data_IF_932563237729
#
_entry.id   IF_932563237729
#
_cell.length_a   1.000
_cell.length_b   1.000
_cell.length_c   1.000
_cell.angle_alpha   90.00
_cell.angle_beta   90.00
_cell.angle_gamma   90.00
#
_symmetry.space_group_name_H-M   'P 1'
#
loop_
_entity.id
_entity.type
_entity.pdbx_description
1 polymer ?
#
# COMPACT_ATOMS: atom_id res chain seq x y z
N UNK A 1 9.74 32.10 -5.58
CA UNK A 1 8.92 31.06 -6.00
C UNK A 1 10.26 30.43 -7.19
N UNK A 2 10.92 29.44 -6.48
CA UNK A 2 11.91 28.51 -7.02
C UNK A 2 11.60 27.61 -7.92
N UNK A 3 11.33 27.55 -8.99
CA UNK A 3 11.05 26.40 -10.21
C UNK A 3 12.30 25.35 -10.16
N UNK A 4 12.15 24.11 -9.98
CA UNK A 4 12.79 23.54 -10.03
C UNK A 4 12.47 22.59 -11.27
N UNK A 5 13.38 23.17 -12.66
CA UNK A 5 13.61 22.64 -13.73
C UNK A 5 15.20 22.10 -13.69
N UNK A 6 14.98 20.66 -13.22
CA UNK A 6 15.47 19.44 -13.99
C UNK A 6 16.22 18.17 -13.03
N UNK A 7 15.45 18.10 -12.19
CA UNK A 7 14.93 16.72 -11.24
C UNK A 7 14.64 15.86 -11.86
N UNK A 8 14.98 14.67 -12.77
CA UNK A 8 14.40 13.53 -13.36
C UNK A 8 12.96 12.95 -12.15
N UNK A 9 11.48 13.27 -13.38
CA UNK A 9 10.30 12.71 -12.42
C UNK A 9 10.71 11.54 -11.35
N UNK A 10 11.75 10.75 -11.62
CA UNK A 10 12.28 9.10 -10.22
C UNK A 10 12.57 10.18 -9.60
N UNK A 11 13.63 11.40 -9.41
CA UNK A 11 14.02 12.27 -8.22
C UNK A 11 13.48 12.20 -7.43
N UNK A 12 12.06 12.97 -8.26
CA UNK A 12 10.66 13.81 -7.17
C UNK A 12 10.08 12.52 -6.41
N UNK A 13 9.85 11.35 -7.33
CA UNK A 13 9.31 10.16 -6.62
C UNK A 13 9.38 9.43 -5.36
N UNK A 14 11.21 9.69 -5.53
CA UNK A 14 12.29 9.25 -4.27
C UNK A 14 12.13 10.04 -2.98
N UNK A 15 12.21 11.76 -3.80
CA UNK A 15 12.14 12.38 -2.76
C UNK A 15 10.69 12.36 -1.52
N UNK A 16 9.52 12.20 -2.24
CA UNK A 16 8.38 11.63 -1.73
C UNK A 16 8.17 10.38 -0.87
N UNK A 17 8.59 9.40 -1.57
CA UNK A 17 8.73 8.19 -0.41
C UNK A 17 9.52 8.69 0.74
N UNK A 18 10.51 9.01 0.04
CA UNK A 18 11.95 9.63 1.64
C UNK A 18 11.40 10.24 2.71
N UNK A 19 10.41 11.28 2.08
CA UNK A 19 9.61 12.53 2.72
C UNK A 19 8.10 11.34 3.56
N UNK A 20 7.40 10.16 2.77
CA UNK A 20 6.59 9.91 3.56
C UNK A 20 7.35 8.84 4.36
N UNK A 21 8.01 8.07 4.51
CA UNK A 21 8.94 7.15 5.26
C UNK A 21 9.38 8.23 6.60
N UNK A 22 9.53 9.10 6.38
CA UNK A 22 9.81 9.83 7.48
C UNK A 22 8.74 10.21 8.37
N UNK A 23 8.07 10.91 7.73
CA UNK A 23 6.36 11.07 8.31
C UNK A 23 5.66 10.05 9.23
N UNK A 24 6.41 8.60 8.56
CA UNK A 24 5.81 7.48 9.91
C UNK A 24 6.58 6.91 10.37
N UNK A 25 8.10 6.96 10.54
CA UNK A 25 9.05 6.44 11.67
C UNK A 25 9.31 5.39 10.66
N UNK A 26 9.30 4.83 9.34
CA UNK A 26 9.63 4.19 8.51
C UNK A 26 11.14 3.98 7.58
N UNK A 27 11.51 3.04 7.71
CA UNK A 27 12.91 2.79 7.16
C UNK A 27 12.54 1.53 6.31
N UNK A 28 12.21 1.84 4.74
CA UNK A 28 12.41 0.59 3.99
C UNK A 28 13.59 0.37 3.75
N UNK A 29 14.02 -1.01 3.28
CA UNK A 29 14.87 -1.59 2.85
C UNK A 29 14.93 -0.88 1.04
N UNK A 30 16.03 -0.62 0.34
CA UNK A 30 15.97 0.06 -0.72
C UNK A 30 15.49 -0.60 -1.86
N UNK A 31 15.42 -1.93 -1.30
CA UNK A 31 14.27 -2.68 -3.01
C UNK A 31 12.93 -2.51 -3.11
N UNK A 32 12.58 -2.56 -1.61
CA UNK A 32 11.37 -2.03 -1.64
C UNK A 32 10.60 -0.26 -1.87
N UNK A 33 11.45 0.32 -1.32
CA UNK A 33 11.63 1.78 -1.72
C UNK A 33 11.81 2.08 -3.50
N UNK A 34 12.88 1.55 -3.96
CA UNK A 34 12.81 1.49 -5.42
C UNK A 34 11.63 0.55 -6.30
N UNK A 35 11.24 -0.56 -5.64
CA UNK A 35 9.75 -0.59 -5.84
C UNK A 35 8.47 0.26 -6.14
N UNK A 36 8.40 1.13 -4.70
CA UNK A 36 7.19 2.22 -4.41
C UNK A 36 7.09 3.06 -5.56
N UNK A 37 8.81 3.55 -5.77
CA UNK A 37 9.22 4.69 -6.65
C UNK A 37 8.59 3.99 -8.22
N UNK A 38 9.14 3.02 -8.28
CA UNK A 38 8.56 2.82 -9.94
C UNK A 38 7.15 2.25 -10.13
N UNK A 39 6.28 2.15 -9.06
CA UNK A 39 5.14 1.56 -9.13
C UNK A 39 4.12 2.97 -9.15
N UNK A 40 4.68 3.96 -8.25
CA UNK A 40 3.70 5.41 -8.38
C UNK A 40 4.00 6.28 -9.92
N UNK A 41 5.67 5.72 -10.13
CA UNK A 41 5.74 6.81 -12.04
C UNK A 41 4.99 5.64 -12.87
N UNK A 42 4.98 4.65 -12.51
CA UNK A 42 3.85 3.48 -13.62
C UNK A 42 2.19 3.51 -13.57
N UNK A 43 2.05 4.29 -12.19
CA UNK A 43 0.79 4.90 -11.98
C UNK A 43 0.42 6.16 -12.26
N UNK A 44 1.18 6.68 -12.09
CA UNK A 44 0.89 8.24 -12.81
C UNK A 44 0.74 8.05 -14.47
N UNK A 45 1.53 7.12 -15.47
CA UNK A 45 1.08 6.97 -16.58
C UNK A 45 0.34 6.44 -17.10
N UNK A 46 -0.63 5.53 -15.76
CA UNK A 46 -1.54 4.63 -16.18
C UNK A 46 -2.81 4.68 -15.03
N UNK A 47 -3.59 5.98 -14.99
CA UNK A 47 -4.65 5.79 -13.49
C UNK A 47 -5.77 4.83 -13.69
N UNK A 48 -5.85 4.43 -15.43
CA UNK A 48 -7.04 3.39 -14.98
C UNK A 48 -6.95 1.88 -14.71
N UNK A 49 -5.67 1.95 -14.09
CA UNK A 49 -5.20 0.57 -13.53
C UNK A 49 -6.49 0.40 -12.06
N UNK A 50 -6.76 1.68 -11.50
CA UNK A 50 -7.75 1.66 -10.80
C UNK A 50 -8.75 1.44 -10.55
N UNK A 51 -9.45 0.87 -11.75
CA UNK A 51 -10.86 0.61 -11.57
C UNK A 51 -11.14 -0.99 -12.34
N UNK A 52 -10.52 -1.65 -11.91
CA UNK A 52 -11.05 -2.67 -11.70
C UNK A 52 -11.51 -3.73 -10.45
N UNK A 53 -12.07 -4.75 -10.26
CA UNK A 53 -12.46 -5.79 -9.20
C UNK A 53 -11.89 -6.83 -9.26
N UNK A 54 -10.42 -6.60 -8.04
CA UNK A 54 -9.05 -6.94 -7.66
C UNK A 54 -9.75 -8.57 -7.58
N UNK A 55 -10.61 -9.31 -6.84
CA UNK A 55 -10.81 -10.58 -6.26
C UNK A 55 -10.78 -11.33 -7.93
N UNK A 56 -11.88 -10.72 -8.47
CA UNK A 56 -11.90 -11.47 -10.31
C UNK A 56 -10.82 -11.49 -11.16
N UNK A 57 -9.95 -10.53 -10.99
CA UNK A 57 -8.21 -10.56 -11.59
C UNK A 57 -7.87 -11.59 -10.88
N UNK A 58 -7.78 -11.56 -9.57
CA UNK A 58 -7.35 -12.71 -9.29
C UNK A 58 -7.34 -14.19 -9.40
N UNK A 59 -8.73 -14.32 -9.56
CA UNK A 59 -8.87 -15.79 -9.85
C UNK A 59 -8.97 -16.00 -10.91
N UNK A 60 -8.78 -15.06 -12.19
CA UNK A 60 -8.50 -15.37 -13.44
C UNK A 60 -7.22 -15.74 -13.67
N UNK A 61 -6.20 -14.68 -12.81
CA UNK A 61 -4.89 -14.88 -12.56
C UNK A 61 -4.59 -16.47 -12.49
N UNK A 62 -4.84 -17.24 -11.36
CA UNK A 62 -4.76 -18.64 -11.37
C UNK A 62 -5.37 -19.84 -11.67
N UNK A 63 -6.02 -19.02 -13.47
CA UNK A 63 -6.35 -19.78 -14.46
C UNK A 63 -5.73 -20.04 -15.43
N UNK A 64 -3.95 -19.32 -15.62
CA UNK A 64 -3.27 -18.99 -16.61
C UNK A 64 -1.98 -19.70 -16.44
N UNK A 65 -1.55 -19.96 -17.69
CA UNK A 65 -0.45 -20.64 -17.66
C UNK A 65 0.91 -19.82 -16.96
N UNK A 66 2.22 -20.24 -16.19
CA UNK A 66 3.27 -19.30 -15.21
C UNK A 66 3.26 -17.96 -15.81
N UNK A 67 3.93 -17.81 -16.69
CA UNK A 67 4.68 -16.23 -16.99
C UNK A 67 3.35 -15.18 -17.27
N UNK A 68 2.06 -15.97 -17.57
CA UNK A 68 0.80 -15.02 -17.44
C UNK A 68 0.21 -14.84 -16.13
N UNK A 69 0.39 -15.79 -15.48
CA UNK A 69 -0.38 -15.98 -14.06
C UNK A 69 0.70 -14.71 -13.03
N UNK A 70 2.39 -14.82 -13.47
CA UNK A 70 3.01 -13.76 -12.28
C UNK A 70 2.79 -12.67 -13.15
N UNK A 71 2.18 -12.31 -14.48
CA UNK A 71 1.92 -11.02 -14.15
C UNK A 71 0.94 -10.11 -13.74
N UNK A 72 -0.12 -11.11 -14.10
CA UNK A 72 -1.72 -10.94 -13.87
C UNK A 72 -1.63 -10.66 -12.28
N UNK A 73 -0.52 -11.34 -11.37
CA UNK A 73 -0.45 -11.39 -9.61
C UNK A 73 0.18 -10.44 -9.37
N UNK A 74 1.21 -10.00 -9.97
CA UNK A 74 2.05 -8.65 -9.68
C UNK A 74 0.57 -7.94 -9.79
N UNK A 75 0.19 -7.32 -10.67
CA UNK A 75 -0.52 -6.66 -11.06
C UNK A 75 -1.86 -6.55 -9.99
N UNK A 76 -2.16 -7.34 -9.78
CA UNK A 76 -3.43 -7.66 -8.58
C UNK A 76 -2.46 -7.05 -7.18
N UNK A 77 -1.48 -7.39 -6.58
CA UNK A 77 -0.56 -7.14 -5.75
C UNK A 77 -0.47 -5.20 -5.65
N UNK A 78 0.39 -5.22 -6.81
CA UNK A 78 0.36 -3.88 -7.33
C UNK A 78 -0.92 -2.64 -6.89
N UNK A 79 -1.99 -3.57 -7.68
CA UNK A 79 -3.50 -2.74 -7.69
C UNK A 79 -3.70 -1.97 -5.89
N UNK A 80 -3.88 -3.63 -5.82
CA UNK A 80 -4.49 -3.63 -4.50
C UNK A 80 -3.48 -2.70 -3.04
N UNK A 81 -2.28 -2.79 -3.63
CA UNK A 81 -1.07 -1.44 -2.50
C UNK A 81 -1.49 -0.03 -3.02
N UNK A 82 -2.04 0.00 -4.58
CA UNK A 82 -2.49 1.50 -4.36
C UNK A 82 -3.63 1.66 -4.22
N UNK A 83 -4.59 0.68 -4.38
CA UNK A 83 -5.84 0.75 -3.30
C UNK A 83 -5.63 1.11 -2.14
N UNK A 84 -4.78 0.31 -1.13
CA UNK A 84 -5.12 0.47 0.02
C UNK A 84 -4.20 1.75 1.03
N UNK A 85 -3.04 2.15 0.03
CA UNK A 85 -2.21 3.38 0.03
C UNK A 85 -2.86 4.99 -0.05
N UNK A 86 -3.30 4.97 -1.54
CA UNK A 86 -3.44 6.27 -2.09
C UNK A 86 -4.85 6.56 -2.33
N UNK A 87 -5.71 5.78 -2.26
CA UNK A 87 -7.02 5.94 -2.32
C UNK A 87 -7.92 4.99 -1.46
N UNK A 88 -7.95 5.34 -0.10
CA UNK A 88 -8.49 4.70 1.06
C UNK A 88 -10.32 4.76 0.58
N UNK A 89 -10.70 5.81 0.39
CA UNK A 89 -11.82 6.52 0.27
C UNK A 89 -12.37 5.46 -0.73
N UNK A 90 -11.68 5.45 -2.10
CA UNK A 90 -12.49 4.23 -3.14
C UNK A 90 -12.55 3.19 -2.69
N UNK A 91 -12.10 2.55 -1.68
CA UNK A 91 -12.16 1.47 -1.00
C UNK A 91 -13.75 1.53 -0.48
N UNK A 92 -13.95 2.62 0.70
CA UNK A 92 -14.81 3.02 1.45
C UNK A 92 -16.59 2.73 0.23
N UNK A 93 -16.12 3.77 -0.77
CA UNK A 93 -17.30 4.14 -1.92
C UNK A 93 -17.79 2.25 -2.44
N UNK A 94 -16.97 1.62 -2.42
CA UNK A 94 -17.51 0.39 -2.93
C UNK A 94 -17.57 -0.84 -1.79
N UNK A 95 -17.79 -0.46 -0.91
CA UNK A 95 -18.06 -1.01 0.49
C UNK A 95 -17.19 -2.33 0.78
N UNK A 96 -16.23 -1.81 0.28
CA UNK A 96 -15.22 -3.04 0.97
C UNK A 96 -13.81 -2.33 1.74
N UNK A 97 -13.68 -3.00 2.76
CA UNK A 97 -12.90 -2.74 3.73
C UNK A 97 -11.57 -2.79 3.44
N UNK A 98 -10.35 -1.86 4.02
CA UNK A 98 -9.12 -1.66 2.95
C UNK A 98 -8.26 -2.96 3.68
N UNK A 99 -8.81 -3.60 4.89
CA UNK A 99 -8.21 -5.06 4.91
C UNK A 99 -8.11 -6.37 4.00
N UNK A 100 -9.45 -6.34 3.16
CA UNK A 100 -9.67 -6.88 2.02
C UNK A 100 -8.64 -6.84 1.14
N UNK A 101 -8.57 -5.79 0.61
CA UNK A 101 -7.23 -5.16 -0.19
C UNK A 101 -5.90 -5.28 -0.02
N UNK A 102 -5.25 -5.69 1.58
CA UNK A 102 -4.39 -5.70 1.82
C UNK A 102 -4.19 -7.36 2.30
N UNK A 103 -5.01 -8.46 2.30
CA UNK A 103 -5.54 -9.54 2.34
C UNK A 103 -4.77 -10.09 0.86
N UNK A 104 -5.86 -9.52 0.26
CA UNK A 104 -5.78 -10.06 -1.38
C UNK A 104 -4.47 -9.39 -1.58
N UNK A 105 -3.96 -8.34 -1.59
CA UNK A 105 -2.37 -8.00 -2.63
C UNK A 105 -1.14 -9.05 -1.26
N UNK A 106 -1.00 -8.76 -0.44
CA UNK A 106 -0.13 -10.07 0.11
C UNK A 106 -0.12 -11.14 -0.18
N UNK A 107 -1.32 -12.23 -0.76
CA UNK A 107 -1.77 -13.02 -1.36
C UNK A 107 -1.14 -13.51 -2.66
N UNK A 108 -0.89 -12.07 -3.35
CA UNK A 108 -0.76 -12.21 -4.63
C UNK A 108 0.57 -11.91 -4.96
N UNK A 109 1.36 -11.37 -3.99
CA UNK A 109 3.03 -11.58 -3.96
C UNK A 109 3.33 -12.54 -3.65
N UNK A 110 2.66 -13.48 -2.54
CA UNK A 110 3.07 -14.37 -1.62
C UNK A 110 3.36 -15.91 -2.86
N UNK A 111 2.17 -15.86 -4.22
CA UNK A 111 1.86 -16.62 -4.76
C UNK A 111 2.82 -15.96 -6.18
N UNK A 112 3.40 -14.96 -6.13
CA UNK A 112 4.69 -14.83 -7.14
C UNK A 112 6.05 -15.74 -6.10
N UNK A 113 6.11 -15.08 -5.11
CA UNK A 113 7.05 -15.61 -4.66
C UNK A 113 7.79 -17.37 -4.52
N UNK A 114 9.05 -17.35 -4.86
CA UNK A 114 9.29 -18.53 -5.52
C UNK A 114 10.39 -18.39 -3.84
N UNK A 115 10.97 -17.74 -3.28
CA UNK A 115 11.90 -17.99 -2.38
C UNK A 115 11.31 -17.32 -1.17
N UNK A 116 11.57 -17.67 0.17
CA UNK A 116 11.42 -16.80 1.31
C UNK A 116 11.97 -15.19 1.90
N UNK A 117 12.83 -15.03 0.80
CA UNK A 117 13.74 -13.82 0.92
C UNK A 117 13.56 -13.27 -0.34
N UNK A 118 12.98 -13.64 -1.47
CA UNK A 118 13.02 -12.70 -2.58
C UNK A 118 11.71 -11.28 -2.38
N UNK A 119 12.41 -10.40 -3.33
CA UNK A 119 11.09 -8.91 -3.34
C UNK A 119 9.58 -9.38 -3.06
N UNK A 120 9.31 -10.20 -3.60
CA UNK A 120 8.15 -10.66 -3.52
C UNK A 120 7.26 -11.03 -2.24
N UNK A 121 8.31 -12.08 -1.26
CA UNK A 121 8.22 -12.25 0.10
C UNK A 121 8.62 -10.83 1.03
N UNK A 122 9.13 -10.39 0.50
CA UNK A 122 9.73 -8.91 1.37
C UNK A 122 8.58 -7.62 1.20
N UNK A 123 7.40 -7.86 -0.06
CA UNK A 123 6.51 -7.00 -0.29
C UNK A 123 5.33 -6.94 0.19
N UNK A 124 4.98 -8.77 0.70
CA UNK A 124 4.03 -9.33 1.02
C UNK A 124 3.96 -9.19 2.37
N UNK A 125 5.68 -9.70 3.10
CA UNK A 125 5.65 -9.32 4.52
C UNK A 125 5.32 -8.00 5.14
N UNK A 126 6.00 -6.78 4.06
CA UNK A 126 6.20 -5.14 4.37
C UNK A 126 4.70 -4.53 4.05
N UNK A 127 3.54 -5.20 3.56
CA UNK A 127 2.75 -4.37 2.77
C UNK A 127 2.12 -3.50 3.35
N UNK A 128 1.93 -3.50 5.02
CA UNK A 128 0.83 -2.54 5.47
C UNK A 128 2.40 -1.06 6.18
N UNK A 129 3.58 -1.92 5.89
CA UNK A 129 4.22 -0.84 6.16
C UNK A 129 4.33 -0.06 4.51
N UNK A 130 4.34 -0.24 3.63
CA UNK A 130 4.05 0.05 2.14
C UNK A 130 3.36 0.68 2.10
N UNK A 131 1.59 0.78 2.64
CA UNK A 131 0.70 1.17 2.37
C UNK A 131 0.78 2.26 3.53
N UNK A 132 1.27 1.99 4.47
CA UNK A 132 1.57 3.23 5.83
C UNK A 132 2.32 4.37 4.94
N UNK A 133 3.11 4.00 4.12
CA UNK A 133 4.30 5.42 3.78
C UNK A 133 3.43 5.53 2.30
N UNK A 134 2.46 5.07 1.62
CA UNK A 134 2.03 5.53 0.83
C UNK A 134 0.51 6.02 0.96
N UNK A 135 -0.29 5.64 2.05
CA UNK A 135 -1.07 7.15 2.71
C UNK A 135 -0.74 8.35 3.37
N UNK A 136 0.35 8.35 3.48
CA UNK A 136 1.40 9.74 4.05
C UNK A 136 1.78 10.45 2.68
N UNK A 137 1.76 10.30 1.84
CA UNK A 137 1.87 10.47 0.47
C UNK A 137 0.66 11.65 0.31
N UNK A 138 -0.30 11.32 0.61
CA UNK A 138 -1.27 11.51 0.22
C UNK A 138 -2.56 12.07 1.68
N UNK A 139 -1.85 13.70 1.30
CA UNK A 139 -1.81 14.63 2.81
C UNK A 139 -3.71 14.79 3.35
N UNK A 140 -4.44 14.66 1.77
CA UNK A 140 -5.49 14.84 2.21
C UNK A 140 -6.47 13.97 2.76
N UNK A 141 -5.80 12.61 3.37
CA UNK A 141 -6.74 11.61 3.39
C UNK A 141 -6.83 11.63 5.37
N UNK A 142 -7.42 12.49 5.73
CA UNK A 142 -7.66 12.42 7.22
C UNK A 142 -8.28 11.21 7.62
N UNK A 143 -7.81 10.40 7.84
CA UNK A 143 -8.53 9.54 9.07
C UNK A 143 -9.15 9.76 9.87
N UNK A 144 -10.33 9.42 9.90
CA UNK A 144 -10.95 9.60 11.30
C UNK A 144 -10.68 8.66 12.23
N UNK A 145 -10.91 9.05 13.56
CA UNK A 145 -10.66 8.43 14.37
C UNK A 145 -11.08 6.82 14.98
N UNK A 146 -12.04 7.02 14.44
CA UNK A 146 -12.98 4.94 14.19
C UNK A 146 -12.22 4.38 13.33
N UNK A 147 -11.76 5.21 11.95
CA UNK A 147 -11.46 4.73 10.96
C UNK A 147 -10.05 4.31 11.05
N UNK A 148 -9.34 5.00 11.59
CA UNK A 148 -7.74 4.63 12.53
C UNK A 148 -7.34 3.47 13.45
N UNK A 149 -8.26 3.76 14.26
CA UNK A 149 -8.70 2.66 14.90
C UNK A 149 -9.01 1.12 14.41
N UNK A 150 -10.01 1.29 13.58
CA UNK A 150 -10.34 -0.32 13.36
C UNK A 150 -8.97 -0.66 12.24
N UNK A 151 -8.23 0.35 11.39
CA UNK A 151 -7.49 -0.04 10.48
C UNK A 151 -6.07 -0.60 11.21
N UNK A 152 -5.94 0.02 13.08
CA UNK A 152 -4.40 -0.06 13.70
C UNK A 152 -5.37 -1.90 14.31
N UNK A 153 -6.61 -1.96 14.82
CA UNK A 153 -7.06 -2.66 15.15
C UNK A 153 -6.68 -4.60 14.52
N UNK A 154 -7.48 -4.05 13.04
CA UNK A 154 -6.55 -5.06 12.00
C UNK A 154 -5.86 -5.38 11.52
N UNK A 155 -4.82 -4.20 11.60
CA UNK A 155 -3.90 -4.30 10.19
C UNK A 155 -2.62 -4.16 10.95
N UNK A 156 -2.72 -3.89 12.06
CA UNK A 156 -1.23 -3.14 13.07
C UNK A 156 -0.57 -1.83 12.27
N UNK A 157 -1.33 -1.12 11.61
CA UNK A 157 -0.80 0.01 10.82
C UNK A 157 0.15 1.33 11.70
N UNK A 158 1.05 1.30 12.05
CA UNK A 158 1.85 2.23 12.64
C UNK A 158 1.39 3.57 12.07
N UNK A 159 1.10 4.28 10.66
CA UNK A 159 0.28 5.42 10.86
C UNK A 159 -0.78 5.31 11.52
N UNK A 160 -1.74 4.74 11.50
CA UNK A 160 -2.88 4.75 12.24
C UNK A 160 -3.13 5.03 13.60
N UNK A 161 -1.89 4.00 14.14
CA UNK A 161 -1.75 4.03 15.70
C UNK A 161 -1.09 5.42 16.14
N UNK A 162 -0.19 6.67 15.56
CA UNK A 162 -0.20 7.65 15.60
C UNK A 162 -1.14 8.36 15.71
N UNK A 163 -1.51 8.20 14.21
CA UNK A 163 -3.13 9.26 14.33
C UNK A 163 -3.81 9.14 15.81
N UNK A 164 -4.49 8.18 15.88
CA UNK A 164 -4.77 7.89 17.29
C UNK A 164 -4.35 8.74 18.39
N UNK A 165 -3.13 8.44 18.78
CA UNK A 165 -2.31 9.58 19.77
C UNK A 165 -2.79 10.95 19.49
N UNK A 166 -2.75 11.78 18.15
CA UNK A 166 -3.35 12.90 17.72
C UNK A 166 -4.65 13.09 18.16
N UNK A 167 -5.57 12.27 18.76
CA UNK A 167 -6.93 12.48 18.63
C UNK A 167 -7.41 12.29 20.63
N UNK A 168 -6.45 11.49 20.78
CA UNK A 168 -6.88 11.22 22.14
C UNK A 168 -5.67 11.00 23.25
N UNK A 169 -5.31 11.45 24.59
CA UNK A 169 -4.28 10.66 25.51
C UNK A 169 -4.29 9.57 25.56
N UNK A 170 -5.04 8.49 25.25
CA UNK A 170 -6.13 7.48 25.26
C UNK A 170 -4.91 6.52 25.11
N UNK A 171 -4.34 5.40 25.15
CA UNK A 171 -3.61 4.12 24.72
C UNK A 171 -4.83 3.90 24.20
N UNK A 172 -4.46 3.08 22.55
CA UNK A 172 -5.28 1.83 22.14
C UNK A 172 -5.40 1.14 22.38
N UNK A 173 -6.83 0.25 22.63
CA UNK A 173 -6.53 -1.31 23.39
C UNK A 173 -6.72 -2.41 22.12
N UNK A 174 -6.05 -3.31 22.45
CA UNK A 174 -6.21 -4.22 20.97
C UNK A 174 -6.51 -5.10 21.38
N UNK A 175 -8.14 -5.29 21.11
CA UNK A 175 -9.17 -6.39 20.89
C UNK A 175 -8.41 -7.54 20.33
N UNK A 176 -8.31 -8.32 21.24
CA UNK A 176 -7.91 -10.09 20.94
C UNK A 176 -9.12 -10.58 20.89
N UNK A 177 -9.49 -10.69 19.30
CA UNK A 177 -10.47 -11.65 18.64
C UNK A 177 -10.23 -12.68 19.09
N UNK A 178 -11.17 -13.29 19.87
CA UNK A 178 -11.16 -14.78 20.48
C UNK A 178 -11.43 -15.78 19.17
#
# INVERSE_FOLDING_TARGET
MRVLTSQTQMSLWHDLVKYAEAECDITLKHELEAYLVTLLMRYTNRPELVKRVMAMVFMQAMQYSAPRRQGLLQMVGDECLLFAGLFPHLAEKRHVKIAYYVTLGRTAYCNISIKTNDLYASLARHFVSLMDVLQAINQDSHLLPLEAYEQWQELGSWRAYRILEEYTQGLPFKLNKR
#
